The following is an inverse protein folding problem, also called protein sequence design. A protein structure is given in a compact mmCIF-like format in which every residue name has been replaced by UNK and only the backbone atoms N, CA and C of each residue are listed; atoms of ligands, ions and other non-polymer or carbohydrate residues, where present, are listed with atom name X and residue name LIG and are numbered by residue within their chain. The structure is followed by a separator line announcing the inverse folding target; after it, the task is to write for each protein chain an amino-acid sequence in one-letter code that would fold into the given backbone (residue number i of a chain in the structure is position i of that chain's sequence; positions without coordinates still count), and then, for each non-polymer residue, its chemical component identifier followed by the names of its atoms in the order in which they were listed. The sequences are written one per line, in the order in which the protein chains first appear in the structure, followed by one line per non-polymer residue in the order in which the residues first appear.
data_IF_993695446263
#
_entry.id   IF_993695446263
#
_cell.length_a   1.000
_cell.length_b   1.000
_cell.length_c   1.000
_cell.angle_alpha   90.00
_cell.angle_beta   90.00
_cell.angle_gamma   90.00
#
_symmetry.space_group_name_H-M   'P 1'
#
loop_
_entity.id
_entity.type
_entity.pdbx_description
1 polymer ?
#
# COMPACT_ATOMS: atom_id res chain seq x y z
N UNK A 1 -0.50 19.89 2.51
CA UNK A 1 -0.91 18.51 1.74
C UNK A 1 -0.40 17.54 3.04
N UNK A 2 -1.64 16.93 3.14
CA UNK A 2 -1.63 15.32 3.80
C UNK A 2 -1.58 14.42 3.22
N UNK A 3 0.16 14.03 3.69
CA UNK A 3 0.40 12.48 2.84
C UNK A 3 0.13 10.95 3.80
N UNK A 4 0.50 9.86 2.91
CA UNK A 4 -0.04 8.57 3.19
C UNK A 4 -0.49 8.17 4.79
N UNK A 5 0.93 8.46 5.74
CA UNK A 5 0.74 8.57 7.21
C UNK A 5 -0.10 9.23 7.39
N UNK A 6 -0.63 10.49 7.54
CA UNK A 6 -1.86 10.96 7.97
C UNK A 6 -3.19 10.76 7.69
N UNK A 7 -3.39 9.96 6.49
CA UNK A 7 -4.52 9.22 5.85
C UNK A 7 -4.84 7.86 6.97
N UNK A 8 -3.98 7.18 6.91
CA UNK A 8 -3.91 5.81 7.34
C UNK A 8 -4.08 6.07 8.45
N UNK A 9 -3.38 6.55 9.85
CA UNK A 9 -3.58 6.94 10.63
C UNK A 9 -5.51 7.29 11.36
N UNK A 10 -6.06 8.24 10.06
CA UNK A 10 -7.36 8.18 10.37
C UNK A 10 -8.44 7.32 9.86
N UNK A 11 -7.98 6.58 9.01
CA UNK A 11 -8.82 5.13 8.46
C UNK A 11 -8.43 4.22 9.63
N UNK A 12 -7.68 3.63 9.97
CA UNK A 12 -6.83 2.85 11.56
C UNK A 12 -8.33 3.19 12.29
N UNK A 13 -8.16 4.50 13.34
CA UNK A 13 -9.02 4.85 13.48
C UNK A 13 -10.76 5.19 13.41
N UNK A 14 -10.90 5.05 12.40
CA UNK A 14 -12.19 5.16 11.80
C UNK A 14 -12.75 3.49 11.42
N UNK A 15 -11.93 2.55 11.21
CA UNK A 15 -12.51 1.06 11.17
C UNK A 15 -12.22 0.92 9.58
N UNK A 16 -11.33 1.50 8.82
CA UNK A 16 -11.21 1.86 7.37
C UNK A 16 -12.30 2.65 6.57
N UNK A 17 -13.12 2.69 7.17
CA UNK A 17 -14.58 3.77 6.63
C UNK A 17 -14.14 5.41 6.67
N UNK A 18 -14.17 6.43 5.31
CA UNK A 18 -14.50 7.25 4.85
C UNK A 18 -15.58 7.96 5.62
N UNK A 19 -15.53 9.22 5.32
CA UNK A 19 -16.61 10.73 6.52
C UNK A 19 -18.15 10.09 5.84
N UNK A 20 -18.28 9.69 4.76
CA UNK A 20 -19.39 9.24 4.04
C UNK A 20 -19.82 7.73 4.77
N UNK A 21 -19.53 7.09 5.49
CA UNK A 21 -19.03 5.28 5.49
C UNK A 21 -19.34 4.58 4.75
N UNK A 22 -18.36 5.05 3.73
CA UNK A 22 -18.25 3.86 2.99
C UNK A 22 -16.19 3.39 3.26
N UNK A 23 -16.45 2.22 2.64
CA UNK A 23 -15.04 1.36 2.56
C UNK A 23 -14.24 2.58 2.03
N UNK A 24 -12.85 2.15 2.57
CA UNK A 24 -11.11 3.01 2.01
C UNK A 24 -11.10 2.61 0.59
N UNK A 25 -11.02 3.16 -0.58
CA UNK A 25 -10.73 2.52 -2.16
C UNK A 25 -9.60 2.02 -1.31
N UNK A 26 -9.10 0.40 -1.92
CA UNK A 26 -7.95 -0.01 -1.90
C UNK A 26 -7.36 -0.94 -0.70
N UNK A 27 -8.03 -0.81 0.18
CA UNK A 27 -8.26 -1.34 2.10
C UNK A 27 -7.38 -2.61 1.52
N UNK A 28 -7.77 -3.58 1.24
CA UNK A 28 -6.70 -4.68 1.02
C UNK A 28 -5.19 -4.69 0.65
N UNK A 29 -5.13 -3.61 -0.10
CA UNK A 29 -3.36 -3.17 -0.55
C UNK A 29 -2.62 -2.32 0.66
N UNK A 30 -3.54 -1.80 1.48
CA UNK A 30 -3.04 -0.91 2.07
C UNK A 30 -2.77 -2.26 3.87
N UNK A 31 -3.89 -2.97 4.05
CA UNK A 31 -3.62 -4.01 4.77
C UNK A 31 -2.63 -4.74 4.35
N UNK A 32 -2.01 -5.00 3.07
CA UNK A 32 -0.90 -5.68 2.76
C UNK A 32 0.35 -5.20 3.00
N UNK A 33 0.18 -3.89 2.89
CA UNK A 33 1.41 -2.97 2.96
C UNK A 33 1.72 -2.87 4.76
N UNK A 34 0.54 -2.67 5.53
CA UNK A 34 0.63 -2.80 6.95
C UNK A 34 1.08 -3.95 7.75
N UNK A 35 0.58 -5.11 7.05
CA UNK A 35 1.47 -6.57 7.36
C UNK A 35 2.73 -6.25 6.69
N UNK A 36 2.99 -6.21 6.03
CA UNK A 36 4.59 -5.44 5.95
C UNK A 36 5.29 -4.88 6.07
N UNK A 37 4.98 -3.61 7.04
CA UNK A 37 5.80 -3.29 7.93
C UNK A 37 5.82 -3.79 8.96
N UNK A 38 5.02 -4.62 9.82
CA UNK A 38 4.85 -5.22 11.18
C UNK A 38 5.96 -6.39 10.24
N UNK A 39 5.82 -7.12 10.06
CA UNK A 39 7.31 -7.48 9.78
C UNK A 39 8.32 -7.18 10.03
N UNK A 40 8.95 -5.71 9.50
CA UNK A 40 10.06 -5.35 9.97
C UNK A 40 10.14 -4.79 11.45
N UNK A 41 9.57 -4.50 11.98
CA UNK A 41 9.09 -4.44 13.34
C UNK A 41 9.34 -5.22 14.13
N UNK A 42 9.08 -6.44 13.47
CA UNK A 42 9.70 -7.85 14.42
C UNK A 42 11.40 -7.61 14.26
N UNK A 43 11.90 -7.55 13.63
CA UNK A 43 13.46 -7.00 13.30
C UNK A 43 14.16 -6.29 13.62
N UNK A 44 13.42 -5.47 14.56
CA UNK A 44 13.82 -3.76 15.15
C UNK A 44 14.19 -2.97 13.85
N UNK A 45 13.60 -2.97 12.99
CA UNK A 45 14.43 -2.31 11.55
C UNK A 45 12.60 -1.04 11.76
N UNK A 46 13.25 0.47 11.98
CA UNK A 46 12.32 1.59 11.67
C UNK A 46 12.16 1.77 10.61
N UNK A 47 10.72 1.70 9.80
CA UNK A 47 10.45 2.19 8.28
C UNK A 47 10.18 3.15 8.06
N UNK A 48 10.61 4.18 7.42
CA UNK A 48 10.24 5.65 6.90
C UNK A 48 10.01 5.80 5.61
N UNK A 49 8.68 6.58 5.43
CA UNK A 49 8.04 6.74 4.44
C UNK A 49 8.88 8.60 3.74
N UNK A 50 9.63 8.43 3.07
CA UNK A 50 10.20 9.57 2.59
C UNK A 50 9.83 10.27 1.52
N UNK A 51 9.17 11.31 1.13
CA UNK A 51 8.39 12.13 0.07
C UNK A 51 9.90 12.36 -0.89
N UNK A 52 10.59 11.37 -1.33
CA UNK A 52 11.41 12.01 -2.21
C UNK A 52 10.68 13.04 -3.68
N UNK A 53 11.85 13.43 -4.17
CA UNK A 53 11.82 14.59 -5.49
C UNK A 53 11.82 13.72 -6.64
N UNK A 54 11.21 13.88 -7.76
CA UNK A 54 10.60 13.51 -8.90
C UNK A 54 11.84 12.62 -9.36
N UNK A 55 13.29 14.08 -9.66
CA UNK A 55 13.96 13.44 -10.79
C UNK A 55 14.61 12.45 -9.89
N UNK A 56 14.47 12.52 -8.33
CA UNK A 56 15.46 11.07 -7.58
C UNK A 56 14.72 9.86 -8.05
N UNK A 57 13.55 9.83 -7.88
CA UNK A 57 12.56 8.90 -8.31
C UNK A 57 12.87 8.41 -9.69
N UNK A 58 13.29 8.66 -11.11
CA UNK A 58 12.88 8.66 -12.18
C UNK A 58 13.47 7.08 -12.65
N UNK A 59 14.41 6.16 -11.80
CA UNK A 59 14.23 4.73 -12.52
C UNK A 59 13.05 4.13 -11.97
N UNK A 60 12.51 4.58 -10.54
CA UNK A 60 11.39 3.68 -10.20
C UNK A 60 10.38 4.05 -11.03
N UNK A 61 10.09 5.36 -11.40
CA UNK A 61 8.90 5.28 -12.39
C UNK A 61 9.11 4.85 -13.84
N UNK A 62 10.56 5.04 -14.42
CA UNK A 62 10.83 4.08 -15.64
C UNK A 62 10.15 2.30 -15.55
N UNK A 63 11.04 1.77 -14.43
CA UNK A 63 10.64 0.81 -13.67
C UNK A 63 8.81 0.14 -13.77
N UNK A 64 8.27 1.33 -13.15
CA UNK A 64 6.91 1.02 -13.09
C UNK A 64 5.95 1.51 -14.51
N UNK A 65 6.87 2.25 -15.77
CA UNK A 65 6.33 2.13 -16.66
C UNK A 65 6.37 0.99 -17.69
N UNK A 66 7.47 0.20 -17.57
CA UNK A 66 7.85 -0.82 -17.81
C UNK A 66 6.76 -1.79 -17.54
N UNK A 67 7.11 -2.08 -16.33
CA UNK A 67 5.46 -3.07 -15.75
C UNK A 67 4.21 -2.71 -16.13
N UNK A 68 3.97 -1.50 -16.80
CA UNK A 68 2.76 -1.45 -16.92
C UNK A 68 2.41 -1.88 -18.21
N UNK A 69 3.91 -1.83 -19.39
CA UNK A 69 3.67 -2.10 -20.98
C UNK A 69 4.01 -3.67 -21.14
N UNK A 70 4.06 -4.01 -20.18
CA UNK A 70 4.59 -5.62 -20.01
C UNK A 70 3.40 -6.17 -20.07
N UNK A 71 3.02 -7.50 -21.00
CA UNK A 71 1.61 -8.22 -20.80
C UNK A 71 1.84 -9.10 -19.45
N UNK A 72 2.70 -9.80 -19.35
CA UNK A 72 3.24 -10.40 -18.41
C UNK A 72 1.88 -10.51 -16.61
N UNK A 73 1.17 -9.04 -16.95
CA UNK A 73 0.37 -8.39 -15.71
C UNK A 73 -0.85 -9.52 -16.01
N UNK A 74 -1.03 -10.12 -16.77
CA UNK A 74 -2.26 -11.10 -17.31
C UNK A 74 -1.94 -12.41 -16.04
N UNK A 75 -1.01 -12.59 -15.24
CA UNK A 75 -0.49 -13.87 -15.03
C UNK A 75 -1.34 -14.07 -13.68
N UNK A 76 -2.23 -14.33 -13.31
CA UNK A 76 -3.66 -15.40 -12.87
C UNK A 76 -3.16 -15.89 -11.29
N UNK A 77 -1.67 -15.35 -10.79
CA UNK A 77 -1.40 -15.25 -9.07
C UNK A 77 -1.68 -14.51 -8.37
N UNK A 78 -2.33 -13.46 -8.45
CA UNK A 78 -2.71 -12.89 -7.11
C UNK A 78 -3.83 -13.29 -6.77
N UNK A 79 -3.62 -14.73 -5.93
CA UNK A 79 -4.86 -15.06 -5.17
C UNK A 79 -5.01 -13.86 -4.10
N UNK A 80 -6.94 -13.74 -4.45
CA UNK A 80 -7.51 -13.28 -3.09
C UNK A 80 -7.19 -13.46 -1.91
N UNK A 81 -6.39 -13.34 -1.09
CA UNK A 81 -5.96 -13.56 0.61
C UNK A 81 -6.72 -12.00 0.69
N UNK A 82 -8.02 -12.17 1.69
CA UNK A 82 -8.63 -13.35 2.63
C UNK A 82 -9.47 -13.45 2.55
N UNK A 83 -10.29 -14.82 2.50
CA UNK A 83 -11.49 -14.93 2.97
C UNK A 83 -11.06 -16.14 4.44
N UNK A 84 -10.72 -15.55 5.18
CA UNK A 84 -10.78 -16.56 6.33
C UNK A 84 -11.55 -15.57 7.57
N UNK A 85 -13.02 -16.16 7.68
CA UNK A 85 -13.35 -16.04 8.43
C UNK A 85 -13.58 -17.58 9.46
N UNK A 86 -12.76 -17.40 10.78
CA UNK A 86 -13.40 -18.69 12.00
C UNK A 86 -12.74 -17.95 13.00
#
# INVERSE_FOLDING_TARGET
MRGASEHLRKWQQRQWRTRERESVKNKDLWEILLHGLEKWEKFDVSVQFLLVRREQNAQAMDAAKRGALSEDNRSSCFRKVIAVAC
#
